data_IF_475898029800
#
_entry.id   IF_475898029800
#
_cell.length_a   1.000
_cell.length_b   1.000
_cell.length_c   1.000
_cell.angle_alpha   90.00
_cell.angle_beta   90.00
_cell.angle_gamma   90.00
#
_symmetry.space_group_name_H-M   'P 1'
#
loop_
_entity.id
_entity.type
_entity.pdbx_description
1 polymer ?
#
# COMPACT_ATOMS: atom_id res chain seq x y z
N UNK A 1 17.45 -8.86 -30.93
CA UNK A 1 17.45 -10.29 -30.00
C UNK A 1 16.83 -10.44 -29.08
N UNK A 2 15.55 -11.11 -28.71
CA UNK A 2 15.14 -11.81 -27.95
C UNK A 2 15.37 -12.56 -27.24
N UNK A 3 15.73 -11.77 -25.74
CA UNK A 3 15.80 -12.60 -24.82
C UNK A 3 14.43 -13.61 -24.02
N UNK A 4 14.80 -14.61 -24.78
CA UNK A 4 14.29 -15.76 -23.87
C UNK A 4 14.07 -15.64 -22.39
N UNK A 5 13.72 -15.35 -21.47
CA UNK A 5 13.48 -15.27 -20.10
C UNK A 5 13.04 -16.28 -19.76
N UNK A 6 13.87 -17.54 -18.68
CA UNK A 6 13.40 -18.87 -18.38
C UNK A 6 12.35 -18.36 -17.39
N UNK A 7 11.28 -19.14 -17.29
CA UNK A 7 10.47 -18.73 -16.29
C UNK A 7 10.53 -19.47 -15.35
N UNK A 8 10.58 -18.86 -13.66
CA UNK A 8 11.22 -19.50 -13.05
C UNK A 8 10.19 -21.00 -12.34
N UNK A 9 9.70 -21.30 -12.91
CA UNK A 9 8.66 -22.84 -12.71
C UNK A 9 8.28 -23.24 -13.87
N UNK A 10 9.06 -24.61 -13.97
CA UNK A 10 8.38 -24.99 -15.34
C UNK A 10 6.55 -25.13 -15.32
N UNK A 11 6.40 -24.61 -16.64
CA UNK A 11 4.82 -24.97 -16.27
C UNK A 11 4.30 -26.28 -16.39
N UNK A 12 3.50 -26.18 -15.77
CA UNK A 12 2.97 -28.16 -16.36
C UNK A 12 2.53 -28.25 -17.33
N UNK A 13 1.79 -27.34 -18.06
CA UNK A 13 1.13 -27.52 -19.56
C UNK A 13 1.31 -26.15 -20.47
N UNK A 14 1.75 -26.03 -21.40
CA UNK A 14 1.87 -24.77 -22.69
C UNK A 14 1.00 -25.44 -23.86
N UNK A 15 0.41 -24.53 -24.31
CA UNK A 15 -0.09 -24.15 -25.55
C UNK A 15 -0.07 -23.11 -26.54
N UNK A 16 0.55 -23.40 -27.59
CA UNK A 16 0.42 -21.87 -28.88
C UNK A 16 -1.04 -22.43 -30.01
N UNK A 17 -0.98 -21.21 -30.11
CA UNK A 17 -2.61 -21.18 -30.95
C UNK A 17 -3.51 -21.99 -30.59
N UNK A 18 -3.64 -22.21 -28.87
CA UNK A 18 -4.94 -22.91 -28.22
C UNK A 18 -6.07 -22.47 -28.37
N UNK A 19 -7.52 -22.93 -28.28
CA UNK A 19 -8.65 -22.74 -28.05
C UNK A 19 -8.57 -22.49 -26.30
N UNK A 20 -10.20 -21.55 -25.93
CA UNK A 20 -10.51 -21.51 -24.33
C UNK A 20 -10.66 -23.21 -23.85
N UNK A 21 -11.12 -23.79 -24.49
CA UNK A 21 -11.82 -25.49 -24.44
C UNK A 21 -10.38 -26.31 -24.54
N UNK A 22 -9.46 -25.78 -24.80
CA UNK A 22 -8.03 -26.83 -24.83
C UNK A 22 -7.33 -26.38 -23.71
N UNK A 23 -7.53 -24.99 -22.92
CA UNK A 23 -6.76 -24.48 -21.82
C UNK A 23 -7.96 -25.19 -20.53
N UNK A 24 -9.11 -25.42 -21.14
CA UNK A 24 -10.07 -25.68 -19.93
C UNK A 24 -9.82 -27.33 -20.04
N UNK A 25 -9.50 -28.06 -20.52
CA UNK A 25 -9.07 -29.50 -20.92
C UNK A 25 -7.62 -30.20 -20.38
N UNK A 26 -6.83 -28.94 -20.58
CA UNK A 26 -5.45 -29.10 -19.86
C UNK A 26 -6.02 -29.41 -18.43
N UNK A 27 -6.12 -27.94 -18.00
CA UNK A 27 -6.63 -27.61 -16.26
C UNK A 27 -7.19 -28.80 -15.79
N UNK A 28 -8.69 -29.49 -16.14
CA UNK A 28 -8.70 -30.64 -15.70
C UNK A 28 -8.12 -31.52 -16.03
N UNK A 29 -7.45 -31.69 -16.96
CA UNK A 29 -6.67 -32.99 -16.34
C UNK A 29 -5.47 -32.81 -15.64
N UNK A 30 -4.90 -31.34 -15.07
CA UNK A 30 -4.48 -31.35 -14.20
C UNK A 30 -4.99 -31.88 -12.79
N UNK A 31 -5.82 -31.06 -12.71
CA UNK A 31 -6.69 -31.32 -11.65
C UNK A 31 -7.00 -32.89 -11.15
N UNK A 32 -7.34 -33.09 -11.87
CA UNK A 32 -7.63 -35.03 -12.23
C UNK A 32 -6.57 -35.40 -11.42
N UNK A 33 -5.43 -35.06 -12.15
CA UNK A 33 -4.14 -36.16 -11.86
C UNK A 33 -3.63 -35.60 -10.26
N UNK A 34 -4.05 -34.11 -10.08
CA UNK A 34 -2.95 -33.81 -8.30
C UNK A 34 -4.49 -34.77 -7.55
N UNK A 35 -5.48 -34.59 -7.84
CA UNK A 35 -6.62 -35.69 -6.69
C UNK A 35 -6.66 -36.45 -6.79
N UNK A 36 -5.85 -37.60 -7.91
CA UNK A 36 -5.84 -38.98 -7.85
C UNK A 36 -4.33 -39.39 -7.16
N UNK A 37 -3.39 -38.37 -6.70
CA UNK A 37 -2.36 -38.63 -6.34
C UNK A 37 -1.96 -38.14 -4.86
N UNK A 38 -3.15 -37.63 -4.27
CA UNK A 38 -3.36 -37.12 -2.72
C UNK A 38 -4.03 -37.87 -2.54
N UNK A 39 -5.36 -38.36 -3.10
CA UNK A 39 -6.09 -39.22 -2.28
C UNK A 39 -5.63 -40.43 -2.37
N UNK A 40 -5.37 -41.41 -1.08
CA UNK A 40 -5.27 -43.09 -0.93
C UNK A 40 -5.57 -44.01 -1.91
N UNK A 41 -5.20 -45.08 -2.23
CA UNK A 41 -6.06 -45.95 -2.96
C UNK A 41 -7.93 -46.37 -2.76
N UNK A 42 -7.86 -46.11 -1.17
CA UNK A 42 -9.32 -46.21 -0.79
C UNK A 42 -10.09 -44.73 -0.58
N UNK A 43 -9.55 -43.73 -0.85
CA UNK A 43 -10.07 -42.15 -0.55
C UNK A 43 -10.94 -41.83 -2.02
N UNK A 44 -12.07 -40.91 -1.14
CA UNK A 44 -12.42 -40.07 -2.47
C UNK A 44 -11.98 -38.90 -2.88
N UNK A 45 -11.58 -37.91 -4.03
CA UNK A 45 -10.56 -36.92 -4.07
C UNK A 45 -11.58 -35.80 -3.19
N UNK A 46 -10.40 -35.31 -2.71
CA UNK A 46 -10.77 -34.16 -1.31
C UNK A 46 -11.18 -32.98 -2.36
N UNK A 47 -12.18 -32.12 -1.60
CA UNK A 47 -12.43 -31.03 -2.01
C UNK A 47 -11.90 -30.19 -2.37
N UNK A 48 -11.85 -29.61 -3.19
CA UNK A 48 -10.87 -28.18 -4.43
C UNK A 48 -10.72 -26.99 -2.88
N UNK A 49 -9.74 -26.97 -2.00
CA UNK A 49 -9.71 -25.36 -1.88
C UNK A 49 -9.25 -24.32 -2.26
N UNK A 50 -10.54 -23.51 -2.31
CA UNK A 50 -9.93 -22.25 -2.98
C UNK A 50 -10.97 -21.05 -2.79
N UNK A 51 -10.67 -20.08 -2.19
CA UNK A 51 -11.31 -18.89 -0.82
C UNK A 51 -11.69 -17.59 -2.34
N UNK A 52 -10.63 -17.33 -3.71
CA UNK A 52 -10.94 -16.63 -4.47
C UNK A 52 -10.73 -16.71 -5.96
N UNK A 53 -10.97 -16.28 -6.91
CA UNK A 53 -10.81 -16.14 -8.00
C UNK A 53 -9.67 -14.68 -8.67
N UNK A 54 -8.53 -14.80 -8.96
CA UNK A 54 -8.24 -13.62 -8.89
C UNK A 54 -7.30 -13.19 -10.05
N UNK A 55 -8.00 -11.91 -11.34
CA UNK A 55 -7.38 -12.16 -13.04
C UNK A 55 -6.88 -10.72 -12.85
N UNK A 56 -5.83 -11.09 -13.11
CA UNK A 56 -4.75 -10.21 -12.84
C UNK A 56 -4.61 -9.73 -14.50
N UNK A 57 -4.86 -8.11 -15.01
CA UNK A 57 -4.73 -7.66 -16.67
C UNK A 57 -3.44 -7.10 -16.55
N UNK A 58 -2.76 -7.57 -17.43
CA UNK A 58 -1.12 -6.49 -17.86
C UNK A 58 -1.30 -6.30 -19.57
N UNK A 59 -0.20 -4.98 -19.62
CA UNK A 59 -0.14 -4.81 -20.81
C UNK A 59 1.51 -4.92 -21.09
N UNK A 60 2.67 -5.60 -20.30
CA UNK A 60 3.97 -5.67 -20.47
C UNK A 60 4.46 -7.09 -19.78
N UNK A 61 5.51 -8.12 -20.43
CA UNK A 61 5.78 -8.65 -20.19
C UNK A 61 6.74 -8.85 -18.27
N UNK A 62 7.09 -7.47 -17.95
CA UNK A 62 7.53 -7.19 -16.72
C UNK A 62 6.05 -6.99 -15.49
N UNK A 63 5.06 -6.47 -16.72
CA UNK A 63 3.84 -6.57 -15.35
C UNK A 63 3.58 -8.09 -15.26
N UNK A 64 3.29 -8.69 -16.15
CA UNK A 64 3.25 -10.29 -15.83
C UNK A 64 4.05 -11.00 -15.49
N UNK A 65 5.43 -11.18 -15.36
CA UNK A 65 6.18 -11.50 -14.02
C UNK A 65 6.30 -10.95 -12.67
N UNK A 66 5.57 -9.83 -12.31
CA UNK A 66 4.76 -9.45 -10.88
C UNK A 66 3.15 -10.08 -10.93
N UNK A 67 3.01 -9.96 -11.87
CA UNK A 67 1.78 -10.74 -11.70
C UNK A 67 1.28 -11.91 -10.99
N UNK A 68 2.31 -12.90 -11.69
CA UNK A 68 2.64 -14.25 -11.55
C UNK A 68 3.30 -14.16 -10.29
N UNK A 69 4.51 -13.71 -10.15
CA UNK A 69 5.04 -13.31 -8.35
C UNK A 69 4.02 -13.09 -7.54
N UNK A 70 3.22 -12.43 -7.32
CA UNK A 70 2.13 -11.66 -6.82
C UNK A 70 1.11 -12.49 -6.99
N UNK A 71 0.96 -13.16 -7.52
CA UNK A 71 -0.28 -14.24 -7.36
C UNK A 71 0.17 -15.49 -6.43
N UNK A 72 1.77 -16.02 -6.86
CA UNK A 72 2.12 -16.77 -5.83
C UNK A 72 2.00 -16.36 -4.51
N UNK A 73 2.89 -15.63 -4.57
CA UNK A 73 2.63 -15.06 -2.76
C UNK A 73 1.11 -15.09 -1.58
N UNK A 74 0.08 -14.38 -2.82
CA UNK A 74 -1.20 -14.79 -2.10
C UNK A 74 -1.69 -15.83 -1.93
N UNK A 75 -1.22 -16.76 -3.10
CA UNK A 75 -2.17 -18.32 -3.09
C UNK A 75 -1.19 -19.32 -2.01
N UNK A 76 -0.29 -18.64 -1.24
CA UNK A 76 0.52 -19.34 -0.01
C UNK A 76 0.01 -19.30 1.11
N UNK A 77 -0.71 -18.37 1.15
CA UNK A 77 -1.54 -18.19 2.38
C UNK A 77 -3.44 -18.09 2.29
N UNK A 78 -3.75 -18.08 1.02
CA UNK A 78 -5.34 -17.89 0.57
C UNK A 78 -5.12 -18.52 -0.55
N UNK A 79 -5.60 -19.79 -0.51
CA UNK A 79 -5.92 -20.51 -1.78
C UNK A 79 -6.72 -19.91 -2.72
N UNK A 80 -6.32 -19.61 -4.36
CA UNK A 80 -6.46 -18.72 -5.03
C UNK A 80 -6.58 -19.73 -6.23
N UNK A 81 -7.19 -19.49 -7.53
CA UNK A 81 -7.52 -19.49 -8.62
C UNK A 81 -6.63 -18.25 -9.32
N UNK A 82 -6.10 -18.21 -9.89
CA UNK A 82 -4.90 -17.00 -10.48
C UNK A 82 -5.30 -17.37 -12.28
N UNK A 83 -5.75 -15.88 -12.86
CA UNK A 83 -5.76 -15.86 -14.26
C UNK A 83 -5.19 -14.61 -14.89
N UNK A 84 -3.79 -14.69 -15.20
CA UNK A 84 -3.26 -13.76 -15.68
C UNK A 84 -3.35 -13.01 -17.08
N UNK A 85 -3.25 -11.94 -17.32
CA UNK A 85 -3.92 -11.93 -19.18
C UNK A 85 -3.22 -11.21 -19.37
N UNK A 86 -2.23 -10.83 -20.17
CA UNK A 86 -1.49 -9.96 -21.18
C UNK A 86 -1.73 -9.66 -22.60
N UNK A 87 -2.20 -8.44 -22.50
CA UNK A 87 -2.88 -8.40 -23.86
C UNK A 87 -1.98 -7.35 -24.70
N UNK A 88 -2.03 -7.90 -26.26
CA UNK A 88 -1.25 -7.38 -27.28
C UNK A 88 -2.21 -7.07 -28.59
N UNK A 89 -3.02 -6.35 -28.34
CA UNK A 89 -3.94 -6.01 -29.13
C UNK A 89 -3.38 -5.30 -30.78
N UNK A 90 -2.15 -4.99 -30.42
CA UNK A 90 -1.87 -3.95 -32.21
C UNK A 90 -1.20 -5.45 -32.92
N UNK A 91 -1.69 -6.44 -33.39
CA UNK A 91 -1.07 -7.67 -33.77
C UNK A 91 -2.36 -8.07 -34.60
N UNK A 92 -2.39 -8.20 -36.05
CA UNK A 92 -3.33 -8.71 -37.12
C UNK A 92 -3.16 -10.61 -36.93
N UNK A 93 -4.63 -10.72 -36.56
CA UNK A 93 -4.51 -12.78 -36.11
C UNK A 93 -5.23 -12.95 -34.78
N UNK A 94 -6.05 -13.54 -34.46
CA UNK A 94 -6.37 -14.04 -33.44
C UNK A 94 -5.41 -14.99 -32.90
N UNK A 95 -4.66 -15.15 -32.00
CA UNK A 95 -3.38 -16.34 -31.23
C UNK A 95 -3.77 -16.22 -29.73
N UNK A 96 -3.90 -17.28 -29.31
CA UNK A 96 -4.16 -17.26 -27.91
C UNK A 96 -3.01 -18.55 -27.39
N UNK A 97 -1.96 -17.82 -26.85
CA UNK A 97 -0.99 -18.50 -26.02
C UNK A 97 -1.20 -18.86 -24.76
N UNK A 98 -1.49 -19.91 -24.07
CA UNK A 98 -1.61 -20.13 -22.90
C UNK A 98 -0.73 -20.96 -21.77
N UNK A 99 -0.57 -20.89 -20.56
CA UNK A 99 0.40 -21.97 -19.91
C UNK A 99 -0.14 -22.27 -18.25
N UNK A 100 -0.48 -22.99 -18.09
CA UNK A 100 -0.61 -23.38 -17.26
C UNK A 100 0.20 -23.93 -15.71
N UNK A 101 0.85 -23.29 -14.50
CA UNK A 101 1.37 -23.42 -13.68
C UNK A 101 0.81 -23.92 -12.25
N UNK A 102 1.51 -25.16 -11.63
CA UNK A 102 0.84 -25.22 -10.05
C UNK A 102 1.51 -24.95 -8.90
N UNK A 103 1.04 -24.83 -8.00
CA UNK A 103 1.93 -24.89 -6.47
C UNK A 103 1.06 -25.63 -5.32
N UNK A 104 1.76 -26.83 -5.19
CA UNK A 104 1.10 -27.90 -4.18
C UNK A 104 1.55 -27.06 -2.87
N UNK A 105 0.90 -27.06 -2.06
CA UNK A 105 1.06 -26.43 -0.66
C UNK A 105 0.86 -28.00 0.16
N UNK A 106 1.78 -27.97 0.97
CA UNK A 106 1.60 -29.34 1.98
C UNK A 106 2.13 -29.06 3.22
N UNK A 107 0.54 -28.53 4.17
CA UNK A 107 1.04 -28.03 5.60
C UNK A 107 1.07 -29.10 6.35
N UNK A 108 1.85 -29.79 7.70
CA UNK A 108 1.89 -30.66 8.33
C UNK A 108 0.58 -31.37 8.87
N UNK A 109 -0.49 -30.15 9.38
CA UNK A 109 -1.52 -30.84 10.01
C UNK A 109 -2.83 -31.08 8.85
N UNK A 110 -3.05 -30.58 7.86
CA UNK A 110 -3.41 -30.01 6.47
C UNK A 110 -3.92 -31.20 5.65
N UNK A 111 -4.60 -31.51 4.68
CA UNK A 111 -4.30 -32.10 3.15
C UNK A 111 -3.67 -30.97 2.43
N UNK A 112 -2.96 -31.56 1.81
CA UNK A 112 -2.39 -30.91 0.40
C UNK A 112 -3.63 -29.48 -0.03
N UNK A 113 -2.88 -28.62 -0.75
CA UNK A 113 -4.18 -27.52 -1.86
C UNK A 113 -2.90 -27.16 -2.96
N UNK A 114 -3.51 -27.79 -4.18
CA UNK A 114 -3.04 -27.22 -5.57
C UNK A 114 -3.62 -25.95 -5.82
N UNK A 115 -2.96 -24.71 -6.20
CA UNK A 115 -3.36 -23.43 -6.46
C UNK A 115 -2.72 -23.10 -8.15
N UNK A 116 -3.57 -23.53 -9.13
CA UNK A 116 -3.32 -22.70 -10.42
C UNK A 116 -3.16 -21.59 -10.66
N UNK A 117 -1.86 -21.20 -11.86
CA UNK A 117 -1.78 -20.10 -12.46
C UNK A 117 -1.89 -20.25 -13.80
N UNK A 118 -3.26 -19.42 -14.24
CA UNK A 118 -3.22 -19.27 -15.49
C UNK A 118 -2.88 -18.25 -16.61
N UNK A 119 -1.68 -18.22 -17.05
CA UNK A 119 -1.22 -17.52 -18.06
C UNK A 119 -1.88 -17.25 -19.56
N UNK A 120 -2.38 -16.25 -19.95
CA UNK A 120 -2.82 -16.14 -21.31
C UNK A 120 -2.37 -14.89 -21.65
N UNK A 121 -1.79 -15.16 -23.19
CA UNK A 121 -1.08 -14.07 -23.88
C UNK A 121 -2.00 -14.09 -24.67
N UNK A 122 -2.48 -12.94 -25.09
CA UNK A 122 -4.19 -12.66 -25.94
C UNK A 122 -3.43 -11.83 -27.20
N UNK A 123 -3.13 -12.11 -28.27
CA UNK A 123 -3.11 -11.21 -29.26
C UNK A 123 -4.27 -11.35 -30.24
N UNK A 124 -4.39 -9.72 -31.06
CA UNK A 124 -5.15 -9.18 -32.28
C UNK A 124 -6.98 -9.44 -31.23
N UNK A 125 -7.28 -9.66 -32.12
CA UNK A 125 -8.90 -9.48 -31.76
C UNK A 125 -9.46 -10.47 -30.91
N UNK A 126 -8.77 -11.28 -30.24
CA UNK A 126 -9.59 -11.81 -29.33
C UNK A 126 -9.33 -10.83 -28.23
N UNK A 127 -7.95 -10.34 -28.05
CA UNK A 127 -7.96 -9.07 -27.18
C UNK A 127 -9.46 -8.07 -26.41
N UNK A 128 -10.16 -8.14 -27.19
CA UNK A 128 -11.43 -7.19 -27.62
C UNK A 128 -12.88 -8.13 -26.88
N UNK A 129 -12.50 -9.33 -25.91
CA UNK A 129 -12.98 -10.46 -25.73
C UNK A 129 -13.02 -10.41 -24.09
N UNK A 130 -12.57 -9.92 -23.04
CA UNK A 130 -12.09 -10.27 -21.98
C UNK A 130 -13.01 -11.09 -21.19
N UNK A 131 -14.52 -11.27 -21.54
CA UNK A 131 -14.95 -11.77 -20.62
C UNK A 131 -15.41 -12.90 -21.19
N UNK A 132 -15.77 -13.19 -22.40
CA UNK A 132 -15.48 -14.79 -22.96
C UNK A 132 -14.32 -15.39 -22.52
N UNK A 133 -13.38 -14.72 -22.26
CA UNK A 133 -11.49 -15.09 -22.07
C UNK A 133 -11.89 -16.19 -20.87
N UNK A 134 -12.04 -14.84 -20.03
CA UNK A 134 -12.42 -15.08 -18.33
C UNK A 134 -13.72 -15.96 -17.85
N UNK A 135 -14.91 -15.48 -18.64
CA UNK A 135 -16.28 -16.31 -17.37
C UNK A 135 -15.97 -17.65 -17.94
N UNK A 136 -15.31 -19.09 -18.67
CA UNK A 136 -15.20 -20.03 -18.56
C UNK A 136 -14.45 -20.93 -17.57
N UNK A 137 -13.20 -19.92 -17.29
CA UNK A 137 -12.38 -20.73 -16.22
C UNK A 137 -12.74 -19.89 -14.57
N UNK A 138 -14.08 -19.14 -14.93
CA UNK A 138 -14.30 -19.02 -13.29
C UNK A 138 -14.29 -19.93 -12.32
N UNK A 139 -14.19 -19.95 -11.00
CA UNK A 139 -14.38 -20.76 -9.78
C UNK A 139 -15.77 -20.34 -9.36
N UNK A 140 -16.74 -21.09 -9.79
CA UNK A 140 -17.92 -21.27 -8.74
C UNK A 140 -17.93 -21.46 -7.27
N UNK A 141 -18.86 -20.38 -6.72
CA UNK A 141 -19.23 -20.46 -5.09
C UNK A 141 -17.85 -19.70 -4.55
N UNK A 142 -16.75 -19.36 -5.20
CA UNK A 142 -16.04 -17.91 -4.86
C UNK A 142 -15.87 -16.16 -5.12
N UNK A 143 -15.56 -15.73 -4.76
CA UNK A 143 -15.46 -14.30 -5.00
C UNK A 143 -14.88 -14.25 -6.25
N UNK A 144 -14.74 -13.21 -7.17
CA UNK A 144 -14.06 -13.04 -8.52
C UNK A 144 -13.19 -11.37 -8.48
N UNK A 145 -12.29 -11.24 -8.72
CA UNK A 145 -11.54 -10.04 -8.00
C UNK A 145 -10.67 -9.74 -9.77
N UNK A 146 -11.30 -8.94 -10.63
CA UNK A 146 -10.42 -8.36 -11.86
C UNK A 146 -9.04 -7.12 -10.94
N UNK A 147 -8.00 -7.72 -11.06
CA UNK A 147 -6.96 -6.18 -11.09
C UNK A 147 -6.44 -5.99 -12.35
N UNK A 148 -6.67 -4.80 -12.19
CA UNK A 148 -6.16 -4.10 -13.57
C UNK A 148 -4.74 -3.56 -13.24
N UNK A 149 -4.02 -3.33 -13.83
CA UNK A 149 -2.56 -3.24 -13.94
C UNK A 149 -1.85 -2.14 -14.97
N UNK A 150 -2.14 -0.84 -14.24
CA UNK A 150 -1.57 0.26 -14.96
C UNK A 150 -2.87 1.12 -15.40
N UNK A 151 -3.20 1.43 -16.48
CA UNK A 151 -4.27 2.32 -16.91
C UNK A 151 -5.60 1.46 -17.46
N UNK A 152 -6.97 1.54 -16.62
CA UNK A 152 -7.96 0.87 -17.19
C UNK A 152 -8.44 1.71 -18.11
N UNK A 153 -8.78 0.70 -19.23
CA UNK A 153 -10.00 2.01 -20.78
C UNK A 153 -11.35 1.81 -20.92
N UNK A 154 -11.47 2.16 -19.35
CA UNK A 154 -12.86 2.57 -18.79
C UNK A 154 -14.02 2.97 -19.76
N UNK A 155 -13.99 3.77 -20.81
CA UNK A 155 -14.42 4.31 -22.47
C UNK A 155 -14.65 2.55 -22.87
N UNK A 156 -14.10 1.44 -22.90
CA UNK A 156 -14.22 0.45 -23.79
C UNK A 156 -15.47 -0.34 -22.97
N UNK A 157 -15.94 -1.10 -23.78
CA UNK A 157 -17.06 -1.68 -24.08
C UNK A 157 -16.79 -3.38 -23.56
N UNK A 158 -15.83 -3.84 -23.53
CA UNK A 158 -15.18 -5.30 -23.17
C UNK A 158 -15.34 -5.09 -21.87
N UNK A 159 -14.39 -4.18 -21.62
CA UNK A 159 -14.00 -4.24 -19.80
C UNK A 159 -15.11 -3.87 -19.06
N UNK A 160 -16.42 -3.07 -19.49
CA UNK A 160 -17.78 -3.22 -18.68
C UNK A 160 -18.68 -3.82 -19.06
N UNK A 161 -18.12 -5.38 -19.61
CA UNK A 161 -18.71 -6.86 -19.86
C UNK A 161 -18.10 -7.86 -18.77
N UNK A 162 -16.58 -7.49 -18.92
CA UNK A 162 -15.90 -8.33 -17.89
C UNK A 162 -15.84 -7.68 -16.44
N UNK A 163 -16.41 -6.50 -15.85
CA UNK A 163 -17.02 -6.36 -14.65
C UNK A 163 -18.49 -6.89 -14.33
N UNK A 164 -19.06 -7.48 -15.32
CA UNK A 164 -19.99 -7.78 -14.69
C UNK A 164 -20.33 -9.61 -14.20
N UNK A 165 -19.03 -9.61 -14.73
CA UNK A 165 -19.04 -11.33 -14.09
C UNK A 165 -18.24 -11.26 -12.89
N UNK A 166 -17.53 -10.09 -12.53
CA UNK A 166 -16.94 -9.58 -11.44
C UNK A 166 -17.36 -8.97 -9.37
N UNK A 167 -16.60 -10.01 -8.62
CA UNK A 167 -17.15 -9.19 -7.22
C UNK A 167 -16.59 -7.53 -7.42
N UNK A 168 -15.47 -7.61 -7.71
CA UNK A 168 -14.76 -6.65 -7.22
C UNK A 168 -13.45 -6.13 -8.94
N UNK A 169 -13.40 -4.64 -8.78
CA UNK A 169 -12.24 -3.84 -9.77
C UNK A 169 -11.03 -3.62 -8.68
N UNK A 170 -9.73 -4.25 -8.97
CA UNK A 170 -8.58 -3.71 -7.74
C UNK A 170 -7.92 -2.84 -9.29
N UNK A 171 -7.52 -1.34 -8.98
CA UNK A 171 -6.82 -0.60 -9.97
C UNK A 171 -5.49 0.01 -9.03
N UNK A 172 -4.45 0.78 -9.32
CA UNK A 172 -3.48 1.62 -8.53
C UNK A 172 -3.68 3.11 -9.37
N UNK A 173 -4.60 3.45 -8.87
CA UNK A 173 -4.32 5.05 -9.48
C UNK A 173 -3.49 5.95 -9.44
N UNK A 174 -2.40 5.65 -8.29
CA UNK A 174 -0.99 6.06 -8.58
C UNK A 174 -0.50 6.09 -10.03
N UNK A 175 -0.68 4.99 -10.91
CA UNK A 175 -0.16 4.32 -12.06
C UNK A 175 -0.82 4.59 -13.48
N UNK A 176 -1.84 5.51 -13.11
CA UNK A 176 -2.43 6.18 -14.15
C UNK A 176 -1.85 6.95 -15.48
N UNK A 177 -1.60 6.62 -16.60
CA UNK A 177 -0.89 7.89 -17.38
C UNK A 177 -1.37 8.69 -17.23
N UNK A 178 -2.66 8.83 -17.80
CA UNK A 178 -3.84 9.83 -18.06
C UNK A 178 -4.62 10.05 -16.54
N UNK A 179 -3.88 10.29 -15.45
CA UNK A 179 -4.60 10.33 -14.17
C UNK A 179 -6.07 11.07 -14.07
N UNK A 180 -6.20 12.64 -13.92
CA UNK A 180 -7.48 12.79 -13.82
C UNK A 180 -8.98 12.45 -14.74
N UNK A 181 -8.35 11.75 -16.13
CA UNK A 181 -9.35 11.24 -16.75
C UNK A 181 -9.65 9.89 -16.68
N UNK A 182 -8.94 8.87 -16.42
CA UNK A 182 -9.08 7.67 -15.69
C UNK A 182 -9.42 8.12 -14.20
N UNK A 183 -9.42 8.39 -13.52
CA UNK A 183 -9.70 8.76 -12.33
C UNK A 183 -11.08 8.92 -12.21
N UNK A 184 -11.76 9.90 -13.41
CA UNK A 184 -13.26 10.59 -13.74
C UNK A 184 -13.77 9.09 -14.05
N UNK A 185 -13.33 8.17 -15.08
CA UNK A 185 -13.58 6.99 -15.40
C UNK A 185 -13.76 6.13 -14.06
N UNK A 186 -13.40 5.70 -13.23
CA UNK A 186 -13.19 4.62 -12.22
C UNK A 186 -14.31 5.94 -11.03
N UNK A 187 -14.32 6.72 -11.08
CA UNK A 187 -15.49 7.31 -10.32
C UNK A 187 -16.94 7.05 -10.75
N UNK A 188 -16.88 7.24 -11.70
CA UNK A 188 -18.14 6.82 -12.71
C UNK A 188 -18.74 5.51 -12.58
N UNK A 189 -17.99 4.71 -12.08
CA UNK A 189 -18.22 3.20 -11.77
C UNK A 189 -18.96 3.03 -10.98
N UNK A 190 -18.75 4.41 -9.94
CA UNK A 190 -19.93 4.55 -8.53
C UNK A 190 -21.10 4.57 -8.63
N UNK A 191 -21.45 4.56 -10.36
CA UNK A 191 -22.97 5.02 -10.59
C UNK A 191 -23.60 3.76 -11.17
N UNK A 192 -22.29 2.87 -11.40
CA UNK A 192 -22.51 1.51 -12.04
C UNK A 192 -22.54 0.24 -11.67
N UNK A 193 -21.88 0.08 -10.45
CA UNK A 193 -21.47 -0.49 -9.41
C UNK A 193 -23.06 -0.70 -9.16
N UNK A 194 -23.45 -1.57 -9.24
CA UNK A 194 -24.73 -2.34 -9.01
C UNK A 194 -24.57 -2.65 -7.50
N UNK A 195 -25.06 -3.03 -6.20
CA UNK A 195 -24.85 -3.93 -5.40
C UNK A 195 -23.91 -4.53 -4.99
N UNK A 196 -23.43 -5.33 -6.05
CA UNK A 196 -22.28 -6.23 -6.61
C UNK A 196 -20.75 -6.24 -6.88
N UNK A 197 -20.47 -5.07 -7.14
CA UNK A 197 -19.28 -4.51 -7.86
C UNK A 197 -18.68 -3.51 -6.74
N UNK A 198 -17.95 -4.33 -5.97
CA UNK A 198 -16.59 -3.61 -5.30
C UNK A 198 -15.58 -2.70 -5.85
N UNK A 199 -15.24 -1.96 -5.62
CA UNK A 199 -14.14 -0.63 -5.96
C UNK A 199 -12.82 -0.95 -4.74
N UNK A 200 -11.28 -1.05 -5.25
CA UNK A 200 -10.65 -1.14 -4.47
C UNK A 200 -9.14 -0.90 -5.46
N UNK A 201 -8.82 0.47 -4.61
CA UNK A 201 -7.83 1.47 -5.02
C UNK A 201 -6.34 0.83 -4.43
N UNK A 202 -5.13 0.49 -4.66
CA UNK A 202 -3.90 0.42 -4.17
C UNK A 202 -3.02 0.91 -3.66
N UNK A 203 -3.65 2.89 -4.39
CA UNK A 203 -3.02 4.02 -3.80
C UNK A 203 -3.97 4.45 -2.53
N UNK A 204 -5.39 3.93 -2.50
CA UNK A 204 -6.15 4.33 -0.91
C UNK A 204 -5.64 3.18 0.25
N UNK A 205 -4.78 2.03 -0.07
CA UNK A 205 -4.44 1.32 0.80
C UNK A 205 -3.52 1.81 1.73
N UNK A 206 -2.36 2.25 0.98
CA UNK A 206 -1.43 2.94 0.74
C UNK A 206 -1.63 4.63 1.97
N UNK A 207 -2.89 5.01 1.50
CA UNK A 207 -2.81 6.31 2.39
C UNK A 207 -3.59 5.92 3.80
N UNK A 208 -3.48 4.27 4.20
CA UNK A 208 -3.84 3.80 5.53
C UNK A 208 -3.27 4.59 6.69
N UNK A 209 -1.84 4.55 6.83
CA UNK A 209 -1.36 5.16 7.76
C UNK A 209 -1.40 6.74 8.02
N UNK A 210 -1.70 7.46 6.71
CA UNK A 210 -1.56 9.02 6.85
C UNK A 210 -3.23 9.13 7.82
N UNK A 211 -4.19 8.14 7.38
CA UNK A 211 -5.22 8.14 7.95
C UNK A 211 -5.66 8.08 9.51
N UNK A 212 -4.74 7.23 9.33
CA UNK A 212 -5.03 6.82 10.73
C UNK A 212 -4.18 7.38 11.79
N UNK A 213 -2.85 8.00 11.33
CA UNK A 213 -1.86 9.45 12.34
C UNK A 213 -2.88 10.61 12.13
N UNK A 214 -3.83 11.12 11.09
CA UNK A 214 -4.39 12.24 11.39
C UNK A 214 -5.44 12.11 12.37
N UNK A 215 -6.13 10.98 11.96
CA UNK A 215 -7.18 10.44 12.86
C UNK A 215 -7.11 10.21 14.43
N UNK A 216 -5.75 9.77 14.38
CA UNK A 216 -5.19 9.65 15.99
C UNK A 216 -4.65 11.03 16.38
N UNK A 217 -4.62 12.20 16.02
CA UNK A 217 -4.55 13.16 16.82
C UNK A 217 -5.55 13.89 17.57
N UNK A 218 -7.11 13.52 16.69
CA UNK A 218 -8.03 14.16 17.44
C UNK A 218 -9.10 12.67 18.66
N UNK A 219 -8.35 11.89 18.48
CA UNK A 219 -9.05 10.79 19.66
C UNK A 219 -9.12 11.01 20.37
N UNK A 220 -7.79 11.80 21.53
CA UNK A 220 -8.36 12.56 22.73
C UNK A 220 -9.28 13.43 23.11
N UNK A 221 -9.81 13.13 24.35
CA UNK A 221 -11.11 13.77 24.44
C UNK A 221 -11.13 15.16 23.78
N UNK A 222 -10.15 15.98 24.70
CA UNK A 222 -9.87 17.20 24.94
C UNK A 222 -9.37 18.24 24.00
N UNK A 223 -9.02 16.99 22.45
CA UNK A 223 -8.65 17.93 20.65
C UNK A 223 -9.91 17.30 20.36
N UNK A 224 -10.81 16.45 20.76
CA UNK A 224 -12.08 16.38 19.65
C UNK A 224 -12.94 17.95 18.90
N UNK A 225 -12.66 19.03 19.53
CA UNK A 225 -13.09 19.99 19.58
C UNK A 225 -12.52 20.40 18.39
N UNK A 226 -11.01 20.23 17.83
CA UNK A 226 -10.58 21.06 17.06
C UNK A 226 -10.88 19.93 15.68
N UNK A 227 -11.60 19.42 15.74
CA UNK A 227 -12.59 18.75 14.27
C UNK A 227 -12.95 19.81 13.71
N UNK A 228 -14.06 20.33 14.48
CA UNK A 228 -14.75 21.54 14.19
C UNK A 228 -13.83 22.64 13.43
N UNK A 229 -12.84 22.93 14.81
CA UNK A 229 -11.91 23.78 14.46
C UNK A 229 -11.02 24.20 13.21
N UNK A 230 -11.05 23.41 12.21
CA UNK A 230 -10.08 23.11 11.36
C UNK A 230 -10.52 24.49 10.40
N UNK A 231 -9.48 25.10 10.12
CA UNK A 231 -9.64 26.19 9.10
C UNK A 231 -8.93 26.20 7.57
N UNK A 232 -7.72 25.45 7.56
CA UNK A 232 -6.64 25.03 6.59
C UNK A 232 -5.87 23.87 6.62
N UNK A 233 -5.95 23.09 5.69
CA UNK A 233 -5.17 21.95 5.28
C UNK A 233 -4.28 22.39 4.02
N UNK A 234 -2.99 22.08 3.82
CA UNK A 234 -2.38 21.57 3.16
C UNK A 234 -1.34 20.27 3.18
N UNK A 235 -1.54 19.92 1.36
CA UNK A 235 -1.15 18.42 1.20
C UNK A 235 0.13 19.01 0.28
N UNK A 236 1.09 18.06 0.70
CA UNK A 236 2.22 18.38 -0.58
C UNK A 236 2.33 16.98 -1.43
N UNK A 237 2.62 16.90 -2.41
CA UNK A 237 2.66 15.70 -3.04
C UNK A 237 4.09 15.57 -3.91
N UNK A 238 4.28 14.66 -4.33
CA UNK A 238 5.97 14.24 -5.62
C UNK A 238 5.60 14.78 -6.13
N UNK A 239 5.95 15.99 -7.21
CA UNK A 239 6.22 15.84 -9.04
C UNK A 239 6.23 17.11 -9.32
N UNK A 240 6.31 17.18 -10.37
CA UNK A 240 6.40 18.50 -10.89
C UNK A 240 4.93 19.49 -11.36
N UNK A 241 4.74 20.28 -11.26
CA UNK A 241 3.39 20.96 -12.15
C UNK A 241 2.30 20.20 -11.56
N UNK A 242 1.45 19.68 -12.62
CA UNK A 242 0.67 19.02 -12.80
C UNK A 242 0.56 17.77 -12.85
N UNK A 243 1.04 16.81 -12.38
CA UNK A 243 1.57 15.55 -11.80
C UNK A 243 0.14 15.18 -11.03
N UNK A 244 -0.04 13.82 -11.06
CA UNK A 244 -0.44 12.93 -10.59
C UNK A 244 -1.10 13.69 -8.81
N UNK A 245 -2.34 14.00 -8.92
CA UNK A 245 -2.66 14.78 -7.57
C UNK A 245 -3.64 13.49 -7.06
N UNK A 246 -4.01 12.67 -7.42
CA UNK A 246 -5.06 11.27 -6.90
C UNK A 246 -4.86 11.20 -5.37
N UNK A 247 -3.70 11.17 -5.25
CA UNK A 247 -3.52 10.96 -3.41
C UNK A 247 -3.96 12.15 -2.98
N UNK A 248 -3.54 13.35 -3.59
CA UNK A 248 -4.13 14.49 -2.77
C UNK A 248 -5.38 14.61 -2.44
N UNK A 249 -6.36 14.73 -3.98
CA UNK A 249 -7.54 14.47 -3.97
C UNK A 249 -8.54 13.16 -2.94
N UNK A 250 -7.76 11.88 -3.23
CA UNK A 250 -8.68 11.09 -1.93
C UNK A 250 -8.19 11.59 -0.11
N UNK A 251 -7.10 11.87 0.48
CA UNK A 251 -6.86 12.59 1.95
C UNK A 251 -7.94 13.42 1.96
N UNK A 252 -8.53 14.39 0.86
CA UNK A 252 -8.98 15.17 1.26
C UNK A 252 -10.51 15.09 1.17
N UNK A 253 -10.45 14.42 0.10
CA UNK A 253 -11.97 13.32 -0.33
C UNK A 253 -12.66 12.79 1.09
N UNK A 254 -11.73 11.88 1.49
CA UNK A 254 -11.95 11.32 3.00
C UNK A 254 -12.37 12.17 4.22
N UNK A 255 -11.23 13.43 4.61
CA UNK A 255 -11.79 14.32 5.42
C UNK A 255 -12.68 14.94 5.20
N UNK A 256 -13.24 15.40 3.88
CA UNK A 256 -14.48 16.25 3.56
C UNK A 256 -15.78 15.16 4.04
N UNK A 257 -15.82 14.23 3.53
CA UNK A 257 -16.36 13.40 3.96
C UNK A 257 -16.65 12.90 5.40
N UNK A 258 -15.85 12.64 6.03
CA UNK A 258 -15.76 12.38 7.69
C UNK A 258 -16.32 13.54 8.02
N UNK A 259 -15.87 14.93 7.85
CA UNK A 259 -16.39 16.02 8.29
C UNK A 259 -17.37 17.02 7.96
N UNK A 260 -18.24 16.41 7.13
CA UNK A 260 -19.46 17.18 6.29
C UNK A 260 -18.91 18.87 5.50
N UNK A 261 -17.51 18.46 4.99
CA UNK A 261 -17.60 19.71 4.22
C UNK A 261 -17.83 19.64 3.19
N UNK A 262 -18.44 20.76 2.19
CA UNK A 262 -18.87 20.53 1.18
C UNK A 262 -18.19 21.69 0.25
N UNK A 263 -17.38 21.30 -1.40
CA UNK A 263 -16.83 21.68 -2.09
C UNK A 263 -17.69 23.35 -2.64
N UNK A 264 -16.98 24.37 -2.52
CA UNK A 264 -17.46 25.34 -3.24
C UNK A 264 -16.93 25.85 -4.26
N UNK A 265 -15.44 26.16 -4.07
CA UNK A 265 -14.73 26.36 -5.32
C UNK A 265 -13.46 25.73 -5.39
N UNK A 266 -12.84 25.54 -6.67
CA UNK A 266 -11.63 25.04 -6.62
C UNK A 266 -10.67 25.53 -7.48
N UNK A 267 -9.59 25.68 -7.62
CA UNK A 267 -8.90 26.68 -8.67
C UNK A 267 -7.31 25.58 -8.56
N UNK A 268 -7.04 25.32 -9.97
CA UNK A 268 -5.62 24.87 -10.25
C UNK A 268 -5.06 26.05 -10.72
N UNK A 269 -3.78 26.33 -10.18
CA UNK A 269 -2.37 27.55 -10.40
C UNK A 269 -1.48 26.51 -11.24
N UNK A 270 -0.64 27.36 -12.03
CA UNK A 270 0.86 27.47 -12.43
C UNK A 270 1.34 26.56 -11.74
N UNK A 271 2.32 25.58 -11.58
CA UNK A 271 3.43 24.68 -11.12
C UNK A 271 2.93 23.58 -10.09
N UNK A 272 1.23 23.75 -10.13
CA UNK A 272 1.23 22.00 -9.17
C UNK A 272 0.14 22.51 -8.03
N UNK A 273 0.10 23.92 -8.11
CA UNK A 273 -1.02 24.60 -6.73
C UNK A 273 -2.31 24.20 -7.71
N UNK A 274 -3.03 23.55 -6.06
CA UNK A 274 -4.20 24.06 -6.05
C UNK A 274 -4.99 24.34 -5.02
N UNK A 275 -5.69 25.58 -5.16
CA UNK A 275 -6.34 25.90 -3.90
C UNK A 275 -8.71 25.91 -4.08
N UNK A 276 -8.64 25.02 -2.86
CA UNK A 276 -9.99 24.73 -2.99
C UNK A 276 -10.48 25.09 -1.71
N UNK A 277 -11.71 25.77 -1.45
CA UNK A 277 -12.86 26.60 -0.01
C UNK A 277 -13.57 25.68 -0.37
N UNK A 278 -13.79 25.01 1.02
CA UNK A 278 -14.90 23.97 1.30
C UNK A 278 -15.80 24.75 2.61
N UNK A 279 -17.10 24.44 2.92
CA UNK A 279 -17.70 24.81 4.08
C UNK A 279 -18.39 24.10 4.88
N UNK A 280 -18.39 24.09 6.25
CA UNK A 280 -18.81 23.68 7.14
C UNK A 280 -19.43 24.03 8.39
N UNK A 281 -20.85 23.92 7.91
CA UNK A 281 -21.86 24.74 9.86
C UNK A 281 -20.98 25.63 9.30
N UNK A 282 -21.63 26.98 8.05
CA UNK A 282 -21.19 28.18 7.72
C UNK A 282 -19.70 28.34 8.22
N UNK A 283 -18.16 27.41 8.47
CA UNK A 283 -17.49 28.34 8.34
C UNK A 283 -16.53 27.40 7.22
N UNK A 284 -15.87 28.73 6.38
CA UNK A 284 -14.57 28.13 5.64
C UNK A 284 -13.78 27.40 5.78
N UNK A 285 -13.19 26.70 4.91
CA UNK A 285 -11.79 25.70 4.96
C UNK A 285 -11.20 25.89 3.32
N UNK A 286 -9.81 26.26 4.06
CA UNK A 286 -9.06 26.12 2.51
C UNK A 286 -8.46 25.25 2.91
N UNK A 287 -8.13 23.94 1.32
CA UNK A 287 -7.48 22.96 1.37
C UNK A 287 -6.69 23.26 -0.17
N UNK A 288 -4.88 23.56 0.18
CA UNK A 288 -3.90 23.81 -0.60
C UNK A 288 -3.13 22.62 -1.02
N UNK A 289 -2.85 22.30 -2.56
CA UNK A 289 -1.70 21.04 -2.93
C UNK A 289 -1.11 21.94 -2.81
N UNK A 290 0.70 21.36 -2.87
CA UNK A 290 1.27 21.71 -3.04
C UNK A 290 2.41 20.60 -3.98
N UNK A 291 2.59 20.87 -5.36
CA UNK A 291 3.96 20.09 -6.04
C UNK A 291 4.96 20.28 -5.01
N UNK A 292 6.05 19.07 -4.75
CA UNK A 292 7.37 19.11 -4.51
C UNK A 292 8.50 18.11 -4.76
N UNK A 293 9.71 18.46 -4.86
CA UNK A 293 10.29 17.52 -5.52
C UNK A 293 11.26 16.26 -4.32
N UNK A 294 11.28 15.23 -4.41
CA UNK A 294 11.35 14.15 -3.13
C UNK A 294 11.85 13.26 -3.91
N UNK A 295 13.10 12.81 -4.53
CA UNK A 295 14.06 12.29 -5.56
C UNK A 295 13.54 10.55 -4.91
N UNK A 296 13.86 10.49 -3.79
CA UNK A 296 13.23 9.02 -2.99
C UNK A 296 11.70 8.70 -3.16
N UNK A 297 10.80 9.28 -3.41
CA UNK A 297 9.08 9.43 -3.40
C UNK A 297 8.82 9.14 -4.89
N UNK A 298 7.89 8.27 -5.33
CA UNK A 298 7.18 8.04 -6.45
C UNK A 298 6.63 9.26 -6.76
N UNK A 299 6.38 9.39 -8.46
CA UNK A 299 5.06 10.60 -8.80
C UNK A 299 3.84 10.13 -8.06
N UNK A 300 3.71 11.75 -7.49
CA UNK A 300 2.02 11.69 -6.87
C UNK A 300 1.92 11.32 -5.46
N UNK A 301 2.92 10.59 -4.81
CA UNK A 301 3.05 10.35 -3.92
C UNK A 301 3.60 11.50 -2.93
N UNK A 302 2.50 11.13 -1.57
CA UNK A 302 2.41 12.24 -0.49
C UNK A 302 3.75 12.40 0.34
N UNK A 303 3.90 13.54 0.17
CA UNK A 303 5.10 13.95 1.25
C UNK A 303 4.64 14.26 2.57
N UNK A 304 3.57 15.51 2.50
CA UNK A 304 3.15 16.03 4.18
C UNK A 304 1.89 16.26 3.83
N UNK A 305 1.23 16.28 4.99
CA UNK A 305 -0.16 16.54 5.13
C UNK A 305 -0.01 17.69 6.66
N UNK A 306 -0.82 19.06 6.44
CA UNK A 306 -0.51 19.51 7.08
C UNK A 306 -1.98 20.00 7.75
N UNK A 307 -2.39 20.32 9.29
CA UNK A 307 -3.97 20.95 9.01
C UNK A 307 -3.42 22.07 10.27
N UNK A 308 -4.11 22.97 10.25
CA UNK A 308 -3.99 24.09 11.33
C UNK A 308 -5.72 24.62 11.14
N UNK A 309 -5.82 24.81 12.63
CA UNK A 309 -7.43 25.75 13.11
C UNK A 309 -7.13 26.07 14.49
N UNK A 310 -8.52 26.54 15.06
CA UNK A 310 -8.75 26.94 16.63
C UNK A 310 -9.94 26.21 17.15
N UNK A 311 -9.84 25.84 18.02
CA UNK A 311 -11.16 25.59 18.65
C UNK A 311 -11.47 26.62 19.96
N UNK A 312 -12.70 27.04 20.79
CA UNK A 312 -12.19 27.78 22.24
C UNK A 312 -11.48 28.35 22.57
N UNK A 313 -10.87 29.26 21.66
CA UNK A 313 -9.68 29.85 22.05
C UNK A 313 -8.46 29.64 22.34
N UNK A 314 -8.03 28.51 21.58
CA UNK A 314 -6.90 27.22 21.50
C UNK A 314 -6.61 27.06 19.90
N UNK A 315 -5.48 27.47 19.45
CA UNK A 315 -4.92 27.61 18.08
C UNK A 315 -4.20 26.13 18.16
N UNK A 316 -4.48 25.05 17.20
CA UNK A 316 -3.87 23.69 16.62
C UNK A 316 -3.05 23.89 15.27
N UNK A 317 -2.10 23.38 15.50
CA UNK A 317 -1.28 22.85 13.77
C UNK A 317 -0.65 21.04 14.32
N UNK A 318 -1.10 20.37 12.90
CA UNK A 318 -0.80 19.13 13.22
C UNK A 318 -0.08 19.18 11.93
N UNK A 319 1.27 18.39 11.50
CA UNK A 319 2.26 18.28 10.39
C UNK A 319 2.37 17.06 10.44
N UNK A 320 2.15 16.13 9.36
CA UNK A 320 2.40 14.80 9.20
C UNK A 320 3.31 15.14 8.24
N UNK A 321 4.42 14.34 7.97
CA UNK A 321 5.46 14.22 7.04
C UNK A 321 5.91 13.10 6.66
N UNK A 322 6.31 12.68 5.60
CA UNK A 322 7.11 11.33 4.67
C UNK A 322 8.98 11.35 4.55
N UNK A 323 9.41 10.39 5.38
CA UNK A 323 10.71 11.08 5.44
C UNK A 323 11.27 12.28 5.25
N UNK A 324 11.20 13.11 6.19
CA UNK A 324 11.17 14.18 6.56
C UNK A 324 12.95 14.37 6.36
N UNK A 325 13.79 15.00 5.29
CA UNK A 325 15.07 15.36 5.52
C UNK A 325 15.50 15.08 6.84
N UNK A 326 16.00 14.40 7.42
CA UNK A 326 17.39 14.66 8.93
C UNK A 326 18.12 15.87 8.14
N UNK A 327 17.84 17.44 8.75
CA UNK A 327 19.04 18.20 8.77
C UNK A 327 20.22 17.08 9.29
N UNK A 328 21.09 17.08 8.73
CA UNK A 328 22.64 16.39 8.91
C UNK A 328 22.93 17.69 10.22
N UNK A 329 22.93 16.75 11.39
CA UNK A 329 23.43 17.71 12.53
C UNK A 329 24.40 18.44 12.18
N UNK A 330 24.34 19.85 11.72
CA UNK A 330 25.41 20.51 11.74
C UNK A 330 26.28 20.50 12.81
N UNK A 331 27.68 19.34 12.23
CA UNK A 331 28.58 19.11 13.45
C UNK A 331 28.62 20.25 14.00
N UNK A 332 28.76 20.19 15.56
CA UNK A 332 28.89 20.78 16.31
C UNK A 332 30.53 20.99 16.47
N UNK A 333 30.75 22.71 16.58
CA UNK A 333 32.19 22.89 15.90
C UNK A 333 33.08 21.44 16.94
N UNK A 334 33.10 20.74 16.06
CA UNK A 334 34.01 19.65 16.95
C UNK A 334 35.38 20.27 17.14
N UNK A 335 35.32 20.34 19.12
CA UNK A 335 36.33 20.82 19.74
C UNK A 335 37.50 20.41 19.03
N UNK A 336 38.20 21.62 18.33
CA UNK A 336 39.37 21.27 17.44
C UNK A 336 40.49 20.85 18.42
N UNK A 337 40.98 19.26 18.53
CA UNK A 337 42.11 18.74 19.52
C UNK A 337 42.97 19.16 19.09
N UNK A 338 44.08 20.09 19.80
CA UNK A 338 44.89 20.95 19.78
C UNK A 338 46.04 20.02 19.99
N UNK A 339 45.61 18.46 19.36
CA UNK A 339 47.16 17.78 19.64
C UNK A 339 47.06 16.94 18.70
N UNK A 340 48.31 17.36 17.29
CA UNK A 340 48.65 16.82 16.51
C UNK A 340 49.19 15.17 16.57
N UNK A 341 48.59 14.28 16.96
CA UNK A 341 49.15 13.11 16.54
C UNK A 341 48.38 11.66 16.68
N UNK A 342 48.61 11.52 15.26
CA UNK A 342 48.43 10.37 14.35
C UNK A 342 48.40 9.08 15.29
N UNK A 343 47.79 8.50 15.91
CA UNK A 343 47.53 7.18 16.49
C UNK A 343 46.48 6.84 17.23
N UNK A 344 46.08 5.53 16.89
CA UNK A 344 44.66 5.49 18.13
C UNK A 344 45.17 5.66 19.36
N UNK A 345 43.94 6.77 19.97
CA UNK A 345 43.80 7.62 21.43
C UNK A 345 43.37 6.46 22.20
N UNK A 346 44.72 5.30 22.78
CA UNK A 346 44.76 4.69 24.28
C UNK A 346 44.14 5.41 25.22
N UNK A 347 44.63 6.78 25.33
CA UNK A 347 43.87 7.08 26.67
C UNK A 347 42.61 7.71 26.58
N UNK A 348 42.02 7.68 25.34
CA UNK A 348 40.33 7.78 25.26
C UNK A 348 39.92 6.67 25.81
N UNK A 349 40.21 5.38 25.25
CA UNK A 349 39.88 4.23 25.41
C UNK A 349 40.02 4.13 26.93
N UNK A 350 41.13 4.44 27.74
CA UNK A 350 40.71 4.30 29.18
C UNK A 350 40.37 5.39 29.98
N UNK A 351 39.94 6.11 29.34
CA UNK A 351 39.52 7.30 30.14
C UNK A 351 37.54 6.86 29.96
N UNK A 352 37.07 6.07 29.12
CA UNK A 352 35.69 5.69 28.46
C UNK A 352 35.70 3.98 29.59
N UNK A 353 36.87 3.14 29.89
CA UNK A 353 36.35 2.31 30.41
C UNK A 353 36.88 2.70 32.49
N UNK A 354 37.46 3.65 32.73
CA UNK A 354 37.29 4.23 34.10
C UNK A 354 36.10 4.81 34.20
N UNK A 355 35.64 5.29 33.52
CA UNK A 355 34.00 6.12 33.34
C UNK A 355 33.27 5.30 33.60
N UNK A 356 32.96 3.97 32.73
CA UNK A 356 32.22 2.78 32.78
C UNK A 356 32.41 1.69 34.43
N UNK A 357 33.47 2.16 34.77
CA UNK A 357 33.52 1.42 36.19
C UNK A 357 33.03 2.30 37.22
N UNK A 358 33.66 3.67 36.92
CA UNK A 358 32.29 4.60 37.98
C UNK A 358 31.07 4.35 38.37
N UNK A 359 30.38 4.20 36.72
CA UNK A 359 29.14 4.26 36.83
C UNK A 359 28.29 3.08 37.19
N UNK A 360 29.34 1.99 37.26
CA UNK A 360 29.22 0.92 37.86
C UNK A 360 28.78 0.85 39.24
N UNK A 361 30.36 1.55 39.81
CA UNK A 361 30.28 1.18 41.33
C UNK A 361 29.53 2.53 41.78
N UNK A 362 29.03 3.74 41.12
CA UNK A 362 27.68 4.22 41.89
C UNK A 362 26.25 3.91 41.67
N UNK A 363 26.42 2.49 40.81
CA UNK A 363 25.10 2.21 40.93
C UNK A 363 25.02 0.95 42.07
N UNK A 364 26.19 0.33 42.61
CA UNK A 364 26.07 -0.30 43.42
C UNK A 364 26.09 0.38 44.83
N UNK A 365 26.28 1.79 44.78
CA UNK A 365 26.35 2.13 46.14
C UNK A 365 24.70 2.86 46.42
N UNK A 366 24.35 3.09 45.24
CA UNK A 366 22.50 3.75 45.49
C UNK A 366 21.63 2.72 45.50
N UNK A 367 22.18 0.82 45.23
CA UNK A 367 21.22 -0.32 45.41
C UNK A 367 20.68 -0.28 46.56
N UNK A 368 21.04 0.33 47.80
CA UNK A 368 20.55 0.28 48.95
C UNK A 368 19.44 1.87 49.49
N UNK A 369 19.93 2.78 48.39
CA UNK A 369 19.13 3.81 48.53
C UNK A 369 17.20 3.41 47.38
N UNK A 370 17.32 2.94 46.38
CA UNK A 370 16.33 3.01 45.36
C UNK A 370 15.08 1.50 45.99
N UNK A 371 14.73 2.42 47.37
CA UNK A 371 13.25 1.76 47.72
C UNK A 371 11.92 2.59 47.08
N UNK A 372 11.58 1.92 45.76
CA UNK A 372 9.86 2.05 45.52
C UNK A 372 9.77 1.05 46.18
N UNK A 373 8.15 1.26 47.14
CA UNK A 373 6.97 0.18 47.59
C UNK A 373 6.04 0.40 46.30
N UNK A 374 6.32 -0.30 45.62
CA UNK A 374 4.77 -0.41 44.69
C UNK A 374 5.05 -2.22 44.10
N UNK A 375 5.67 -2.74 44.10
CA UNK A 375 5.51 -4.28 43.89
C UNK A 375 5.64 -5.48 44.25
N UNK A 376 5.67 -5.74 45.70
CA UNK A 376 5.46 -6.54 46.62
C UNK A 376 6.82 -7.95 46.60
N UNK A 377 7.30 -7.58 45.45
CA UNK A 377 8.51 -8.72 44.89
C UNK A 377 9.56 -8.42 46.03
N UNK A 378 10.47 -9.68 46.14
CA UNK A 378 11.31 -9.69 47.03
C UNK A 378 12.94 -9.29 46.23
N UNK A 379 13.84 -8.24 47.01
CA UNK A 379 14.82 -8.00 46.56
C UNK A 379 15.91 -9.61 46.20
N UNK A 380 16.34 -9.26 44.56
CA UNK A 380 17.44 -10.60 44.74
C UNK A 380 17.03 -10.70 42.89
N UNK A 381 16.45 -11.02 42.30
CA UNK A 381 16.37 -11.49 41.21
C UNK A 381 15.85 -10.76 39.58
N UNK A 382 16.23 -9.96 39.76
CA UNK A 382 16.18 -9.16 38.38
C UNK A 382 17.16 -8.27 37.81
N UNK A 383 18.05 -9.00 37.65
CA UNK A 383 19.04 -8.79 37.00
C UNK A 383 18.57 -7.97 35.47
N UNK A 384 19.15 -6.56 34.95
CA UNK A 384 18.77 -6.15 34.02
C UNK A 384 19.66 -6.77 32.95
N UNK A 385 19.58 -7.55 31.80
CA UNK A 385 19.95 -7.76 30.95
C UNK A 385 21.26 -6.79 29.76
N UNK A 386 22.85 -6.86 30.24
CA UNK A 386 23.30 -5.93 29.98
C UNK A 386 22.81 -5.31 28.49
N UNK A 387 23.12 -3.82 28.56
CA UNK A 387 23.09 -3.21 26.89
C UNK A 387 24.11 -3.30 25.88
N UNK A 388 24.39 -4.07 25.28
CA UNK A 388 25.04 -3.89 24.12
C UNK A 388 24.77 -2.51 23.55
N UNK A 389 26.24 -1.93 23.25
CA UNK A 389 26.14 -0.24 22.82
C UNK A 389 26.45 -0.99 21.26
N UNK A 390 25.51 -1.16 20.16
CA UNK A 390 25.80 -1.48 19.15
C UNK A 390 26.62 0.16 18.42
N UNK A 391 27.71 -0.59 17.83
CA UNK A 391 28.61 -0.13 16.50
C UNK A 391 27.91 0.31 15.16
N UNK A 392 28.08 1.75 14.71
CA UNK A 392 27.52 2.08 13.56
C UNK A 392 28.40 1.43 12.77
N UNK A 393 27.42 0.40 11.84
CA UNK A 393 27.58 0.02 10.56
C UNK A 393 27.12 1.12 9.42
N UNK A 394 27.62 1.54 8.62
CA UNK A 394 27.10 2.14 7.39
C UNK A 394 25.86 1.42 6.98
N UNK A 395 24.80 1.75 7.05
CA UNK A 395 23.81 0.63 6.73
C UNK A 395 23.23 1.77 5.74
N UNK A 396 23.53 1.12 4.27
CA UNK A 396 22.16 1.15 3.25
C UNK A 396 21.87 -0.08 3.23
N UNK A 397 20.27 -0.51 2.50
CA UNK A 397 19.77 -1.55 2.06
C UNK A 397 18.90 -1.95 3.61
N UNK A 398 18.28 -1.02 4.26
CA UNK A 398 16.87 -1.36 4.95
C UNK A 398 16.06 0.10 4.97
N UNK A 399 15.28 0.40 4.39
CA UNK A 399 15.09 1.67 3.68
C UNK A 399 13.19 1.30 4.72
N UNK A 400 13.41 1.43 6.09
CA UNK A 400 12.46 1.28 6.95
C UNK A 400 11.56 2.77 6.92
N UNK A 401 10.75 3.24 5.78
CA UNK A 401 9.81 4.13 5.47
C UNK A 401 9.33 4.90 6.88
N UNK A 402 9.21 5.79 7.44
CA UNK A 402 8.81 6.72 8.23
C UNK A 402 7.71 8.03 8.17
N UNK A 403 6.80 8.08 8.73
CA UNK A 403 5.99 9.17 9.18
C UNK A 403 6.55 10.07 10.25
N UNK A 404 7.16 10.90 10.70
CA UNK A 404 7.24 11.74 11.45
C UNK A 404 6.00 13.02 11.35
N UNK A 405 5.32 12.87 13.21
CA UNK A 405 4.49 13.82 12.87
C UNK A 405 4.72 14.80 13.89
N UNK A 406 4.71 15.85 13.85
CA UNK A 406 4.50 17.07 14.72
C UNK A 406 3.15 17.96 14.57
N UNK A 407 2.99 18.41 16.50
CA UNK A 407 1.93 18.46 17.22
C UNK A 407 2.44 19.76 17.61
N UNK A 408 1.60 20.97 17.49
CA UNK A 408 1.09 22.43 17.99
C UNK A 408 0.43 22.44 18.74
N UNK A 409 -0.42 22.91 19.95
CA UNK A 409 -0.97 23.25 20.72
C UNK A 409 -1.32 24.62 21.91
N UNK A 410 -1.80 25.25 21.43
CA UNK A 410 -1.85 26.74 22.09
C UNK A 410 -0.56 26.96 22.20
N UNK A 411 0.00 27.65 23.60
CA UNK A 411 1.74 28.18 23.54
C UNK A 411 2.44 27.42 24.15
N UNK A 412 1.83 25.38 24.02
CA UNK A 412 2.60 24.51 24.37
C UNK A 412 3.74 24.45 23.47
N UNK A 413 4.65 23.36 24.62
CA UNK A 413 5.94 23.07 23.65
C UNK A 413 5.07 21.84 22.06
N UNK A 414 6.27 22.09 21.40
CA UNK A 414 6.11 21.26 19.99
C UNK A 414 5.63 19.63 20.45
N UNK A 415 4.68 18.71 20.20
CA UNK A 415 5.00 17.06 20.22
C UNK A 415 5.39 17.12 19.20
N UNK A 416 6.41 16.00 19.35
CA UNK A 416 7.21 14.95 17.84
C UNK A 416 7.11 13.01 18.17
N UNK A 417 6.26 12.71 16.88
CA UNK A 417 6.08 11.34 17.24
C UNK A 417 6.72 11.15 16.00
N UNK A 418 7.19 9.49 15.87
CA UNK A 418 7.72 9.28 14.80
C UNK A 418 7.11 7.61 14.78
N UNK A 419 6.45 7.26 13.53
CA UNK A 419 6.00 6.29 13.20
C UNK A 419 7.28 5.22 12.36
N UNK A 420 7.28 4.19 12.42
CA UNK A 420 7.69 3.20 11.26
C UNK A 420 6.89 2.54 10.29
N UNK A 421 6.88 3.06 9.23
CA UNK A 421 5.97 2.53 8.25
C UNK A 421 6.22 1.16 7.66
N UNK A 422 6.24 -0.09 7.86
CA UNK A 422 6.50 -1.19 7.12
C UNK A 422 6.72 -1.78 5.26
N UNK A 423 7.63 -2.03 4.93
CA UNK A 423 7.71 -1.64 3.58
C UNK A 423 6.48 -1.89 2.63
N UNK A 424 6.33 -1.08 1.45
CA UNK A 424 5.25 -0.99 0.76
C UNK A 424 5.50 -2.24 -0.53
N UNK A 425 5.34 -3.87 -0.14
CA UNK A 425 4.74 -4.86 -1.06
C UNK A 425 3.53 -4.75 -1.93
N UNK A 426 3.98 -5.25 -2.78
CA UNK A 426 2.07 -4.76 -3.97
C UNK A 426 1.33 -6.40 -3.65
N UNK A 427 1.85 -7.31 -3.05
CA UNK A 427 1.61 -8.84 -2.45
C UNK A 427 0.44 -8.44 -1.33
N UNK A 428 1.14 -7.62 0.02
CA UNK A 428 0.28 -7.54 0.93
C UNK A 428 -0.29 -6.35 1.14
N UNK A 429 -0.66 -5.48 0.01
CA UNK A 429 -1.27 -4.18 -0.01
C UNK A 429 -2.76 -5.08 -0.48
N UNK A 430 -2.93 -5.75 -1.66
CA UNK A 430 -3.50 -6.61 -2.30
C UNK A 430 -4.19 -7.39 -1.49
N UNK A 431 -3.30 -8.28 -0.52
CA UNK A 431 -4.01 -9.24 0.69
C UNK A 431 -5.34 -8.63 1.11
N UNK A 432 -4.23 -7.49 2.14
CA UNK A 432 -5.50 -7.08 2.27
C UNK A 432 -6.55 -6.22 2.28
N UNK A 433 -6.61 -5.68 1.43
CA UNK A 433 -7.77 -5.21 0.20
C UNK A 433 -8.22 -6.63 -0.26
N UNK A 434 -8.19 -7.72 -0.44
CA UNK A 434 -9.04 -8.70 -1.13
C UNK A 434 -9.38 -9.32 0.32
N UNK A 435 -8.94 -9.43 1.70
CA UNK A 435 -9.03 -9.54 2.83
C UNK A 435 -10.40 -8.92 3.55
N UNK A 436 -10.12 -7.83 3.42
CA UNK A 436 -11.43 -6.78 4.18
C UNK A 436 -12.24 -6.50 3.01
N UNK A 437 -12.24 -7.36 1.82
CA UNK A 437 -13.43 -6.83 0.74
C UNK A 437 -13.12 -5.81 0.26
N UNK A 438 -13.73 -5.94 -0.95
CA UNK A 438 -13.43 -4.71 -2.32
C UNK A 438 -14.76 -3.47 -1.94
N UNK A 439 -15.79 -3.64 -0.90
CA UNK A 439 -16.76 -2.75 -0.58
C UNK A 439 -16.43 -1.74 0.72
N UNK A 440 -15.32 -0.78 0.65
CA UNK A 440 -15.12 0.27 1.04
C UNK A 440 -16.06 1.07 1.17
N UNK A 441 -17.32 1.45 2.15
CA UNK A 441 -18.08 2.79 2.02
C UNK A 441 -17.25 3.72 2.04
N UNK A 442 -15.62 3.86 3.05
CA UNK A 442 -15.23 5.31 3.31
C UNK A 442 -14.49 5.90 2.11
N UNK A 443 -14.11 4.79 1.42
CA UNK A 443 -13.13 4.41 -0.18
C UNK A 443 -14.34 5.11 -0.89
N UNK A 444 -15.63 4.86 -1.36
CA UNK A 444 -16.57 4.94 -2.06
C UNK A 444 -17.10 6.23 -2.35
N UNK A 445 -17.05 7.02 -0.66
CA UNK A 445 -17.70 7.95 -0.31
C UNK A 445 -16.06 9.35 -0.72
N UNK A 446 -15.00 8.70 -0.25
CA UNK A 446 -13.73 9.39 -0.60
C UNK A 446 -13.62 9.25 -2.07
N UNK A 447 -13.66 8.71 -2.71
CA UNK A 447 -13.58 8.75 -4.48
C UNK A 447 -14.66 9.78 -5.33
N UNK A 448 -15.68 9.69 -4.56
CA UNK A 448 -16.67 10.38 -4.83
C UNK A 448 -16.57 11.71 -4.75
N UNK A 449 -16.41 12.41 -3.17
CA UNK A 449 -15.71 14.02 -3.14
C UNK A 449 -14.21 13.95 -3.75
N UNK A 450 -13.56 13.27 -3.69
CA UNK A 450 -12.32 13.26 -4.47
C UNK A 450 -12.42 13.39 -6.02
N UNK A 451 -13.40 13.26 -6.97
CA UNK A 451 -13.70 13.23 -8.12
C UNK A 451 -14.20 14.35 -7.69
N UNK A 452 -15.62 15.02 -7.20
CA UNK A 452 -15.89 16.22 -7.31
C UNK A 452 -14.77 17.39 -6.95
N UNK A 453 -13.71 17.12 -6.80
CA UNK A 453 -12.48 17.83 -6.70
C UNK A 453 -11.80 18.41 -7.51
N UNK A 454 -10.94 17.05 -8.39
CA UNK A 454 -10.84 16.85 -9.35
C UNK A 454 -11.17 17.49 -10.99
N UNK A 455 -12.46 17.40 -11.17
CA UNK A 455 -13.13 18.05 -12.01
C UNK A 455 -13.52 19.71 -12.10
N UNK A 456 -12.90 19.99 -10.73
CA UNK A 456 -12.90 21.44 -10.15
C UNK A 456 -11.38 21.96 -11.14
N UNK A 457 -10.54 21.57 -11.50
CA UNK A 457 -9.61 21.99 -12.16
C UNK A 457 -8.38 21.13 -12.82
#
# INVERSE_FOLDING_TARGET
MSAVVTPDVTPEWHGDDVSIRDVLDALSQIRERFDRTEAGDDEHPHPRSCVMTLIGVVASASHEQLAVRTSRAISAQHPAQSIVIREDAPVRGGHLEAWIATEVQRPAEACATECEIITLHVRGAAADHLDALVDPLLVSGVPTYLWWMGTPPFDKRDLLEALRICDGLVVDSAQFERPYHTFRGLSALLNVAHHRLGLADLQWARLKPWRETIAQFFTPRDRRSFLGGIAEVGVDYEGDGRGNRIAAALITGWMATALGWNLKRAAAGPGGVVVAHYEAGGRSIEVAFRSVRKEHLAAGELSAVRIAGAARGTTFRLSVQHDPERMRSTPEPSYRSLHTTGGEDDAGIELAERRAEWHRDVLHENLDSLHHTATGDAPGESRPRASTVFRFDRRRQDSTTVLLTMIEVGEGAPLRHVQQLEGEDVPSLLLDLLSTGTHDEVYNRSLASAAELVEKF
#
